data_IF_669789599259
#
_entry.id   IF_669789599259
#
_cell.length_a   1.000
_cell.length_b   1.000
_cell.length_c   1.000
_cell.angle_alpha   90.00
_cell.angle_beta   90.00
_cell.angle_gamma   90.00
#
_symmetry.space_group_name_H-M   'P 1'
#
loop_
_entity.id
_entity.type
_entity.pdbx_description
1 polymer ?
#
# COMPACT_ATOMS: atom_id res chain seq x y z
N UNK A 1 -20.59 -32.14 4.65
CA UNK A 1 -19.49 -31.18 4.03
C UNK A 1 -20.03 -30.04 4.80
N UNK A 2 -21.19 -28.95 4.73
CA UNK A 2 -21.78 -27.91 5.20
C UNK A 2 -20.93 -28.54 6.57
N UNK A 3 -21.17 -29.06 8.09
CA UNK A 3 -20.56 -28.94 8.84
C UNK A 3 -19.03 -28.61 8.86
N UNK A 4 -18.18 -29.84 8.09
CA UNK A 4 -16.77 -29.06 8.10
C UNK A 4 -16.48 -27.85 7.39
N UNK A 5 -16.75 -27.00 6.40
CA UNK A 5 -17.04 -26.30 6.19
C UNK A 5 -16.75 -25.07 7.00
N UNK A 6 -18.37 -24.60 7.51
CA UNK A 6 -18.49 -24.48 8.52
C UNK A 6 -17.60 -24.08 9.60
N UNK A 7 -16.95 -25.18 10.44
CA UNK A 7 -15.91 -25.39 11.20
C UNK A 7 -14.47 -24.50 10.78
N UNK A 8 -14.31 -24.65 9.70
CA UNK A 8 -13.14 -24.36 9.08
C UNK A 8 -13.29 -22.44 8.56
N UNK A 9 -14.38 -22.16 8.09
CA UNK A 9 -14.68 -20.65 7.98
C UNK A 9 -15.11 -19.87 9.22
N UNK A 10 -15.77 -20.44 10.21
CA UNK A 10 -15.87 -19.84 11.61
C UNK A 10 -13.84 -19.68 12.27
N UNK A 11 -13.35 -20.86 11.87
CA UNK A 11 -11.95 -20.67 12.47
C UNK A 11 -11.10 -19.27 11.56
N UNK A 12 -11.28 -18.91 10.17
CA UNK A 12 -10.60 -17.98 9.47
C UNK A 12 -11.35 -16.73 10.12
N UNK A 13 -12.48 -16.66 10.72
CA UNK A 13 -13.69 -15.43 10.62
C UNK A 13 -12.66 -14.96 11.90
N UNK A 14 -12.72 -15.78 12.87
CA UNK A 14 -12.37 -15.34 14.42
C UNK A 14 -10.65 -15.47 13.96
N UNK A 15 -9.60 -15.71 13.36
CA UNK A 15 -8.36 -15.81 13.39
C UNK A 15 -7.82 -14.12 12.31
N UNK A 16 -8.85 -13.96 11.25
CA UNK A 16 -8.94 -13.37 10.49
C UNK A 16 -9.40 -12.01 11.23
N UNK A 17 -10.88 -12.19 11.59
CA UNK A 17 -11.44 -10.63 12.45
C UNK A 17 -10.61 -10.29 13.73
N UNK A 18 -9.55 -11.08 14.83
CA UNK A 18 -8.80 -10.18 15.24
C UNK A 18 -8.20 -9.60 15.07
N UNK A 19 -7.28 -10.32 13.78
CA UNK A 19 -6.37 -9.25 13.43
C UNK A 19 -7.08 -8.06 12.72
N UNK A 20 -7.85 -7.72 12.05
CA UNK A 20 -8.68 -6.86 11.45
C UNK A 20 -8.81 -5.71 13.32
N UNK A 21 -9.75 -6.19 13.35
CA UNK A 21 -10.12 -5.44 14.82
C UNK A 21 -8.94 -4.84 15.60
N UNK A 22 -7.90 -5.88 15.98
CA UNK A 22 -7.01 -5.06 16.65
C UNK A 22 -6.41 -4.03 15.60
N UNK A 23 -5.88 -4.02 14.34
CA UNK A 23 -5.01 -3.29 13.51
C UNK A 23 -6.28 -2.08 13.03
N UNK A 24 -7.34 -2.28 13.38
CA UNK A 24 -8.09 -0.51 13.27
C UNK A 24 -8.27 -0.03 14.26
N UNK A 25 -8.32 -0.51 15.76
CA UNK A 25 -7.74 0.00 16.94
C UNK A 25 -6.93 0.95 16.94
N UNK A 26 -5.70 0.09 16.39
CA UNK A 26 -4.31 0.81 16.89
C UNK A 26 -4.53 1.99 15.56
N UNK A 27 -4.57 1.68 14.31
CA UNK A 27 -4.93 2.86 13.17
C UNK A 27 -5.72 4.28 13.89
N UNK A 28 -6.65 3.99 14.22
CA UNK A 28 -7.89 5.06 14.79
C UNK A 28 -6.69 5.71 16.55
N UNK A 29 -6.33 4.80 17.20
CA UNK A 29 -5.54 5.49 18.35
C UNK A 29 -4.36 6.16 17.46
N UNK A 30 -3.40 5.60 16.78
CA UNK A 30 -2.16 6.59 16.40
C UNK A 30 -2.57 7.61 15.68
N UNK A 31 -3.68 7.30 14.66
CA UNK A 31 -4.70 8.49 13.89
C UNK A 31 -5.15 9.54 15.17
N UNK A 32 -5.78 9.46 16.23
CA UNK A 32 -6.52 10.06 17.35
C UNK A 32 -5.61 10.97 18.49
N UNK A 33 -4.25 10.01 19.02
CA UNK A 33 -3.10 10.56 19.47
C UNK A 33 -2.20 10.98 18.73
N UNK A 34 -1.31 12.01 19.70
CA UNK A 34 -0.18 13.23 19.06
C UNK A 34 0.05 13.57 20.56
N UNK A 35 1.19 13.99 19.60
CA UNK A 35 2.17 15.21 20.70
C UNK A 35 1.95 16.62 20.05
N UNK A 36 1.08 17.55 21.06
CA UNK A 36 1.79 18.68 20.32
C UNK A 36 1.75 19.65 22.31
N UNK A 37 2.32 20.14 22.37
CA UNK A 37 2.65 21.05 23.80
C UNK A 37 2.96 20.23 24.78
N UNK A 38 3.77 19.96 24.54
CA UNK A 38 4.37 18.70 25.43
C UNK A 38 3.48 17.77 26.29
N UNK A 39 2.32 17.74 26.09
CA UNK A 39 1.26 16.69 26.55
C UNK A 39 1.35 15.71 25.59
N UNK A 40 0.45 14.62 26.16
CA UNK A 40 -0.12 13.76 25.33
C UNK A 40 -1.68 13.81 25.07
N UNK A 41 -2.12 14.30 24.32
CA UNK A 41 -3.40 14.98 24.17
C UNK A 41 -4.29 14.02 22.59
N UNK A 42 -5.54 13.98 23.13
CA UNK A 42 -6.34 13.21 22.10
C UNK A 42 -6.82 14.48 21.19
N UNK A 43 -6.03 14.52 19.88
CA UNK A 43 -5.85 15.88 18.83
C UNK A 43 -7.56 16.15 17.88
N UNK A 44 -8.23 16.89 18.08
CA UNK A 44 -9.04 17.11 16.83
C UNK A 44 -8.72 17.27 15.68
N UNK A 45 -9.66 17.49 14.87
CA UNK A 45 -9.82 16.64 13.37
C UNK A 45 -8.78 17.87 12.24
N UNK A 46 -8.92 19.17 13.06
CA UNK A 46 -7.76 20.02 12.75
C UNK A 46 -6.28 20.27 12.89
N UNK A 47 -6.08 19.16 13.90
CA UNK A 47 -4.41 19.13 14.77
C UNK A 47 -4.20 17.84 14.13
N UNK A 48 -4.78 17.20 12.92
CA UNK A 48 -4.34 15.75 13.10
C UNK A 48 -2.92 15.66 11.96
N UNK A 49 -2.42 16.38 11.68
CA UNK A 49 -1.43 16.47 11.48
C UNK A 49 0.12 16.17 12.56
N UNK A 50 -0.14 16.68 13.79
CA UNK A 50 0.69 16.50 15.23
C UNK A 50 0.43 14.55 15.48
N UNK A 51 -0.47 14.03 14.65
CA UNK A 51 -0.77 12.76 14.97
C UNK A 51 0.77 11.80 14.82
N UNK A 52 0.47 10.97 15.83
CA UNK A 52 1.98 9.67 15.63
C UNK A 52 1.87 9.17 14.34
N UNK A 53 0.69 9.59 13.85
CA UNK A 53 0.31 8.36 12.27
C UNK A 53 0.76 9.59 11.06
N UNK A 54 0.62 10.87 11.57
CA UNK A 54 1.15 12.12 10.44
C UNK A 54 2.91 12.02 10.44
N UNK A 55 3.39 11.99 11.72
CA UNK A 55 5.06 11.43 11.75
C UNK A 55 5.26 10.22 10.52
N UNK A 56 4.82 9.21 11.23
CA UNK A 56 4.83 8.18 10.47
C UNK A 56 5.08 8.12 8.96
N UNK A 57 3.72 8.98 8.65
CA UNK A 57 3.10 9.49 7.08
C UNK A 57 4.46 9.87 6.75
N UNK A 58 4.57 11.15 7.45
CA UNK A 58 5.84 12.27 6.32
C UNK A 58 6.94 11.16 6.34
N UNK A 59 7.69 10.57 7.46
CA UNK A 59 8.74 9.53 7.32
C UNK A 59 8.64 8.84 5.88
N UNK A 60 7.87 8.50 5.57
CA UNK A 60 7.45 7.74 4.56
C UNK A 60 7.53 8.05 3.25
N UNK A 61 6.59 9.37 3.41
CA UNK A 61 5.87 10.52 1.79
C UNK A 61 6.97 10.73 1.10
N UNK A 62 8.28 10.89 1.38
CA UNK A 62 9.51 11.01 0.49
C UNK A 62 8.98 9.63 -0.42
N UNK A 63 9.21 8.42 -0.19
CA UNK A 63 8.89 7.35 -0.80
C UNK A 63 7.74 7.56 -2.14
N UNK A 64 6.76 8.45 -1.88
CA UNK A 64 5.65 8.80 -2.62
C UNK A 64 5.77 10.14 -3.11
N UNK A 65 6.51 10.73 -2.83
CA UNK A 65 6.92 11.86 -3.85
C UNK A 65 7.30 11.93 -5.34
N UNK A 66 7.71 11.03 -5.54
CA UNK A 66 8.22 10.73 -7.19
C UNK A 66 6.54 10.30 -7.65
N UNK A 67 5.41 9.30 -6.87
CA UNK A 67 4.73 8.68 -7.95
C UNK A 67 3.40 10.11 -7.68
N UNK A 68 4.00 10.71 -7.29
CA UNK A 68 3.23 12.29 -7.48
C UNK A 68 1.99 12.53 -6.41
N UNK A 69 2.05 12.18 -5.19
CA UNK A 69 1.21 11.98 -4.22
C UNK A 69 2.34 12.13 -2.57
N UNK A 70 2.91 12.66 -2.65
CA UNK A 70 4.07 12.58 -1.62
C UNK A 70 3.41 13.54 -0.09
N UNK A 71 2.09 13.26 -0.02
CA UNK A 71 1.31 13.36 0.88
C UNK A 71 1.33 12.92 2.27
N UNK A 72 1.89 13.03 3.54
CA UNK A 72 1.56 12.09 4.29
C UNK A 72 0.01 11.65 4.65
N UNK A 73 -0.62 12.54 4.22
CA UNK A 73 -2.21 11.31 4.14
C UNK A 73 -2.40 10.56 3.42
N UNK A 74 -1.64 10.92 2.21
CA UNK A 74 -1.99 9.60 0.97
C UNK A 74 -0.97 8.62 1.45
N UNK A 75 0.08 8.47 2.19
CA UNK A 75 0.92 7.78 2.36
C UNK A 75 0.04 6.55 3.66
N UNK A 76 -0.36 7.36 4.53
CA UNK A 76 -0.90 6.84 5.54
C UNK A 76 -1.90 6.30 5.13
N UNK A 77 -3.16 6.73 3.98
CA UNK A 77 -4.24 5.90 3.82
C UNK A 77 -3.66 4.62 2.91
N UNK A 78 -2.37 4.71 1.85
CA UNK A 78 -2.05 3.40 1.43
C UNK A 78 -1.65 2.36 2.14
N UNK A 79 -1.04 2.86 3.82
CA UNK A 79 -0.66 1.94 4.66
C UNK A 79 -1.84 1.73 5.01
N UNK A 80 -2.82 2.25 5.50
CA UNK A 80 -4.11 1.63 6.27
C UNK A 80 -4.98 1.10 4.72
N UNK A 81 -4.59 1.02 4.29
CA UNK A 81 -5.14 -0.13 2.96
C UNK A 81 -4.21 -0.92 2.64
N UNK A 82 -3.25 -1.18 3.39
CA UNK A 82 -2.56 -2.65 3.30
C UNK A 82 -3.10 -3.33 4.50
N UNK A 83 -4.12 -2.98 5.43
CA UNK A 83 -4.88 -3.86 6.76
C UNK A 83 -5.90 -4.85 5.71
N UNK A 84 -6.48 -3.31 5.56
CA UNK A 84 -7.75 -3.96 4.57
C UNK A 84 -8.02 -2.49 3.25
N UNK A 85 -8.87 -3.00 2.02
CA UNK A 85 -8.58 -2.34 0.95
C UNK A 85 -10.04 -1.20 1.38
N UNK A 86 -10.88 -1.93 1.50
CA UNK A 86 -12.07 -0.96 2.02
C UNK A 86 -12.00 0.33 2.93
N UNK A 87 -10.69 0.08 4.04
CA UNK A 87 -10.34 1.17 4.93
C UNK A 87 -9.58 2.10 4.26
N UNK A 88 -9.38 2.34 3.12
CA UNK A 88 -8.84 3.50 2.73
C UNK A 88 -9.90 4.88 2.24
N UNK A 89 -10.61 4.76 2.04
CA UNK A 89 -11.94 5.17 1.84
C UNK A 89 -12.53 5.81 3.68
N UNK A 90 -12.67 4.67 4.25
CA UNK A 90 -12.69 5.42 5.94
C UNK A 90 -11.32 6.21 6.16
N UNK A 91 -10.48 5.75 5.90
CA UNK A 91 -9.24 6.64 6.85
C UNK A 91 -9.04 7.76 5.79
N UNK A 92 -8.96 8.53 4.14
CA UNK A 92 -9.60 9.64 3.26
C UNK A 92 -10.20 10.14 4.43
N UNK A 93 -11.78 9.63 4.63
CA UNK A 93 -12.64 10.47 5.25
C UNK A 93 -12.56 11.29 6.41
N UNK A 94 -11.88 10.59 7.14
CA UNK A 94 -11.18 11.28 8.86
C UNK A 94 -10.48 12.49 8.60
N UNK A 95 -9.17 11.45 7.47
CA UNK A 95 -8.10 12.38 6.86
C UNK A 95 -7.90 13.71 6.20
N UNK A 96 -9.41 13.76 5.79
CA UNK A 96 -9.68 15.60 4.76
C UNK A 96 -11.22 15.61 5.31
N UNK A 97 -11.76 14.98 6.18
CA UNK A 97 -13.00 15.48 6.22
C UNK A 97 -13.23 16.38 7.41
N UNK A 98 -11.77 16.97 8.10
CA UNK A 98 -11.60 17.74 9.41
C UNK A 98 -12.19 19.41 9.16
N UNK A 99 -12.36 19.92 8.14
CA UNK A 99 -12.84 21.07 7.52
C UNK A 99 -13.85 21.71 6.83
N UNK A 100 -13.85 22.72 6.62
CA UNK A 100 -14.97 23.87 6.15
C UNK A 100 -15.77 23.33 4.83
N UNK A 101 -14.67 22.42 4.57
CA UNK A 101 -14.79 21.98 2.91
C UNK A 101 -15.62 20.43 3.42
N UNK A 102 -16.31 19.74 1.87
CA UNK A 102 -16.69 18.66 2.28
C UNK A 102 -15.04 17.41 2.04
N UNK A 103 -15.22 16.23 2.07
CA UNK A 103 -13.91 15.44 2.31
C UNK A 103 -13.93 15.25 0.84
N UNK A 104 -14.84 15.45 -0.30
CA UNK A 104 -14.68 15.11 -2.11
C UNK A 104 -13.89 16.19 -2.51
N UNK A 105 -14.21 17.61 -1.86
CA UNK A 105 -13.93 18.64 -2.27
C UNK A 105 -12.19 18.93 -1.98
N UNK A 106 -11.75 18.61 -0.52
CA UNK A 106 -10.62 18.61 -0.22
C UNK A 106 -9.77 17.43 -0.32
N UNK A 107 -10.45 16.41 -1.25
CA UNK A 107 -9.37 15.50 -1.69
C UNK A 107 -9.39 15.88 -3.51
N UNK A 108 -9.99 16.40 -4.15
CA UNK A 108 -9.76 17.26 -5.41
C UNK A 108 -8.89 18.27 -5.29
N UNK A 109 -9.03 18.96 -4.34
CA UNK A 109 -7.55 20.37 -4.19
C UNK A 109 -6.24 19.51 -4.06
N UNK A 110 -6.14 18.16 -3.53
CA UNK A 110 -5.18 17.45 -3.44
C UNK A 110 -4.43 16.63 -4.34
N UNK A 111 -5.42 15.95 -4.95
CA UNK A 111 -5.47 15.11 -5.99
C UNK A 111 -5.71 15.59 -7.58
N UNK A 112 -4.73 15.70 -8.43
CA UNK A 112 -4.90 16.19 -9.78
C UNK A 112 -5.38 14.95 -10.40
N UNK A 113 -5.96 14.65 -11.58
CA UNK A 113 -6.65 13.16 -12.22
C UNK A 113 -5.44 12.11 -11.90
N UNK A 114 -4.31 12.71 -13.18
CA UNK A 114 -3.38 11.89 -13.13
C UNK A 114 -2.40 11.02 -11.26
N UNK A 115 -2.13 11.79 -10.89
CA UNK A 115 -1.81 11.61 -9.48
C UNK A 115 -3.03 10.60 -8.50
N UNK A 116 -4.35 10.68 -8.81
CA UNK A 116 -5.49 9.54 -8.55
C UNK A 116 -4.92 8.29 -8.88
N UNK A 117 -5.20 8.88 -10.16
CA UNK A 117 -4.85 7.54 -10.90
C UNK A 117 -3.69 6.62 -10.27
N UNK A 118 -2.64 7.36 -10.32
CA UNK A 118 -1.43 6.62 -9.38
C UNK A 118 -1.09 5.81 -8.66
N UNK A 119 -2.22 6.80 -7.23
CA UNK A 119 -2.74 6.00 -5.90
C UNK A 119 -3.54 4.89 -6.47
N UNK A 120 -4.41 5.03 -6.76
CA UNK A 120 -5.51 3.95 -7.02
C UNK A 120 -4.57 2.42 -7.69
N UNK A 121 -4.19 2.82 -8.97
CA UNK A 121 -3.17 1.23 -8.96
C UNK A 121 -2.22 0.80 -8.35
N UNK A 122 -1.52 2.08 -7.36
CA UNK A 122 -1.01 1.66 -6.68
C UNK A 122 -1.31 1.03 -5.11
N UNK A 123 -2.87 1.29 -4.95
CA UNK A 123 -3.09 0.53 -3.69
C UNK A 123 -3.88 -0.85 -4.33
N UNK A 124 -4.71 -1.11 -6.00
CA UNK A 124 -5.09 -1.90 -6.16
C UNK A 124 -3.75 -3.16 -6.35
N UNK A 125 -2.93 -3.05 -6.82
CA UNK A 125 -2.03 -4.03 -7.09
C UNK A 125 -0.82 -4.34 -5.79
N UNK A 126 -0.59 -3.25 -4.60
CA UNK A 126 0.37 -3.39 -4.03
C UNK A 126 -0.28 -4.91 -2.68
N UNK A 127 0.31 -5.35 -1.47
CA UNK A 127 0.54 -6.21 -1.14
C UNK A 127 -0.98 -6.54 -0.97
N UNK A 128 -0.91 -7.89 -0.97
CA UNK A 128 -2.40 -8.47 -0.71
C UNK A 128 -2.70 -8.30 1.58
N UNK A 129 -4.08 -8.28 1.47
CA UNK A 129 -3.91 -7.89 2.93
C UNK A 129 -3.94 -8.55 4.14
N UNK A 130 -3.52 -8.21 5.17
CA UNK A 130 -2.55 -8.91 6.34
C UNK A 130 -2.92 -10.72 6.30
N UNK A 131 -4.69 -10.75 6.18
CA UNK A 131 -4.91 -12.18 6.41
C UNK A 131 -4.64 -13.24 4.80
N UNK A 132 -4.35 -12.73 3.91
CA UNK A 132 -3.61 -13.10 3.12
C UNK A 132 -2.32 -13.77 3.19
N UNK A 133 -1.14 -12.51 3.47
CA UNK A 133 -0.19 -12.83 4.21
C UNK A 133 0.01 -13.85 4.62
N UNK A 134 -0.89 -13.77 5.93
CA UNK A 134 -0.61 -14.88 6.82
C UNK A 134 -1.45 -16.26 6.20
N UNK A 135 -1.74 -16.74 5.34
CA UNK A 135 -2.12 -17.67 4.59
C UNK A 135 -0.89 -18.01 4.03
N UNK A 136 -0.05 -17.08 3.09
CA UNK A 136 1.11 -16.98 2.28
C UNK A 136 2.11 -17.38 3.79
N UNK A 137 2.03 -17.09 4.20
CA UNK A 137 3.15 -17.20 5.56
C UNK A 137 3.28 -18.96 6.14
N UNK A 138 2.08 -19.04 5.98
CA UNK A 138 2.06 -20.58 6.27
C UNK A 138 1.88 -22.05 5.77
N UNK A 139 1.71 -21.57 4.50
CA UNK A 139 1.83 -22.38 3.03
C UNK A 139 3.46 -22.55 2.89
N UNK A 140 4.12 -21.11 2.84
CA UNK A 140 5.31 -21.37 2.19
C UNK A 140 6.26 -21.63 3.39
N UNK A 141 6.03 -21.69 4.97
CA UNK A 141 7.16 -22.16 5.70
C UNK A 141 8.19 -21.32 5.93
N UNK A 142 8.58 -19.84 5.17
CA UNK A 142 9.41 -19.27 5.31
C UNK A 142 9.30 -17.76 5.29
N UNK A 143 9.08 -16.95 6.44
CA UNK A 143 9.27 -15.62 6.45
C UNK A 143 10.43 -14.43 5.26
N UNK A 144 11.17 -14.94 5.12
CA UNK A 144 12.07 -14.68 3.93
C UNK A 144 11.54 -14.65 2.47
N UNK A 145 10.79 -15.97 2.50
CA UNK A 145 9.98 -15.98 0.82
C UNK A 145 8.73 -15.09 1.16
N UNK A 146 8.47 -15.28 2.13
CA UNK A 146 6.86 -14.30 2.15
C UNK A 146 7.00 -12.91 2.04
N UNK A 147 8.15 -12.58 2.46
CA UNK A 147 8.53 -11.36 2.94
C UNK A 147 9.30 -10.72 1.14
N UNK A 148 9.86 -11.41 0.64
CA UNK A 148 10.82 -11.38 -0.70
C UNK A 148 9.09 -11.52 -1.59
N UNK A 149 8.04 -12.58 -1.83
CA UNK A 149 6.71 -11.89 -3.14
C UNK A 149 5.94 -10.73 -2.46
N UNK A 150 5.75 -10.55 -1.10
CA UNK A 150 5.14 -8.78 -0.84
C UNK A 150 5.81 -8.02 -1.20
N UNK A 151 7.42 -8.08 -1.25
CA UNK A 151 8.53 -6.85 -1.64
C UNK A 151 8.60 -6.92 -3.21
N UNK A 152 8.17 -7.73 -3.79
CA UNK A 152 8.40 -8.16 -4.94
C UNK A 152 7.19 -7.57 -5.64
N UNK A 153 6.17 -7.39 -5.27
CA UNK A 153 4.63 -7.00 -5.67
C UNK A 153 4.62 -5.78 -5.47
N UNK A 154 5.15 -4.94 -3.66
CA UNK A 154 4.83 -3.76 -3.90
C UNK A 154 5.97 -3.12 -4.55
N UNK A 155 6.71 -3.38 -5.05
CA UNK A 155 7.67 -3.18 -6.14
C UNK A 155 7.14 -2.63 -7.11
N UNK A 156 6.63 -3.84 -7.76
CA UNK A 156 6.07 -3.86 -9.17
C UNK A 156 5.07 -2.66 -9.62
N UNK A 157 4.05 -2.89 -8.08
CA UNK A 157 2.72 -1.93 -8.19
C UNK A 157 3.62 -0.45 -8.27
N UNK A 158 4.72 0.18 -7.73
CA UNK A 158 4.98 1.13 -7.44
C UNK A 158 5.90 1.49 -9.06
N UNK A 159 6.81 0.22 -9.57
CA UNK A 159 7.15 0.82 -10.60
C UNK A 159 5.46 1.40 -12.10
N UNK A 160 4.38 0.34 -11.21
CA UNK A 160 3.52 0.83 -12.20
C UNK A 160 2.96 2.38 -12.07
N UNK A 161 2.83 2.97 -10.84
CA UNK A 161 2.23 3.49 -10.62
C UNK A 161 2.90 4.88 -10.60
N UNK A 162 4.43 4.78 -10.31
CA UNK A 162 5.33 5.63 -11.14
C UNK A 162 5.26 5.98 -12.56
N UNK A 163 5.23 4.95 -13.33
CA UNK A 163 4.87 5.07 -15.15
C UNK A 163 3.96 6.01 -15.23
N UNK A 164 2.77 5.54 -14.82
CA UNK A 164 1.22 6.67 -14.74
C UNK A 164 1.74 7.73 -14.34
N UNK A 165 2.43 8.43 -13.25
CA UNK A 165 2.67 9.69 -13.20
C UNK A 165 3.57 10.47 -14.17
N UNK A 166 4.87 9.50 -14.60
CA UNK A 166 5.46 10.35 -15.22
C UNK A 166 5.06 10.58 -16.86
N UNK A 167 4.41 9.02 -17.00
CA UNK A 167 3.59 9.23 -18.54
C UNK A 167 2.25 10.48 -18.18
N UNK A 168 1.40 10.37 -17.55
CA UNK A 168 0.96 11.51 -17.23
C UNK A 168 0.83 12.98 -17.02
N UNK A 169 2.33 13.17 -16.22
CA UNK A 169 2.74 14.03 -16.41
C UNK A 169 3.59 14.90 -17.73
N UNK A 170 3.74 13.77 -18.53
CA UNK A 170 4.28 14.14 -19.98
C UNK A 170 2.97 14.78 -20.61
N UNK A 171 1.99 13.97 -20.70
CA UNK A 171 0.58 14.43 -21.08
C UNK A 171 -0.04 16.10 -20.47
N UNK A 172 0.75 16.63 -19.44
CA UNK A 172 0.10 17.41 -18.84
C UNK A 172 1.20 19.16 -18.57
N UNK A 173 2.28 18.44 -19.54
CA UNK A 173 3.88 19.62 -19.42
C UNK A 173 4.57 19.45 -18.37
N UNK A 174 4.44 19.37 -17.58
CA UNK A 174 4.80 19.12 -16.01
C UNK A 174 5.70 17.83 -15.87
N UNK A 175 6.49 17.52 -17.11
CA UNK A 175 7.63 16.54 -16.89
C UNK A 175 8.70 16.65 -16.16
N UNK A 176 9.11 15.65 -14.86
CA UNK A 176 10.82 15.63 -14.96
C UNK A 176 11.16 15.11 -15.68
N UNK A 177 12.39 15.64 -16.58
CA UNK A 177 12.92 15.01 -17.70
C UNK A 177 13.60 13.42 -16.94
N UNK A 178 14.38 13.28 -15.94
CA UNK A 178 15.16 12.47 -15.28
C UNK A 178 13.92 11.32 -14.74
N UNK A 179 12.89 11.28 -14.64
CA UNK A 179 11.73 10.74 -13.94
C UNK A 179 11.09 9.62 -15.65
N UNK A 180 11.32 10.31 -16.50
CA UNK A 180 10.77 9.85 -17.85
C UNK A 180 11.81 8.93 -17.88
N UNK A 181 13.29 9.46 -18.26
CA UNK A 181 14.16 8.31 -18.78
C UNK A 181 13.88 6.99 -17.78
N UNK A 182 13.73 7.11 -16.53
CA UNK A 182 13.71 5.72 -15.58
C UNK A 182 12.46 5.37 -15.85
N UNK A 183 11.24 5.90 -16.01
CA UNK A 183 10.18 5.32 -16.69
C UNK A 183 10.20 4.34 -17.96
N UNK A 184 10.85 4.78 -18.57
CA UNK A 184 11.14 4.45 -20.33
C UNK A 184 12.16 3.58 -20.04
N UNK A 185 13.27 3.23 -18.97
CA UNK A 185 13.96 2.12 -19.35
C UNK A 185 13.02 0.98 -18.18
N UNK A 186 12.09 1.43 -17.26
CA UNK A 186 11.23 0.40 -16.32
C UNK A 186 10.74 -0.12 -17.57
N UNK A 187 9.73 0.32 -18.43
CA UNK A 187 8.79 -0.10 -19.18
C UNK A 187 9.81 -1.05 -20.38
N UNK A 188 10.84 -0.50 -20.52
CA UNK A 188 11.56 -1.47 -21.35
C UNK A 188 12.01 -2.45 -20.63
N UNK A 189 12.26 -2.79 -19.47
CA UNK A 189 12.62 -3.89 -18.72
C UNK A 189 11.69 -4.66 -19.06
N UNK A 190 10.66 -3.87 -18.51
CA UNK A 190 8.70 -5.12 -18.47
C UNK A 190 9.03 -5.51 -19.46
N UNK A 191 9.03 -4.56 -20.98
CA UNK A 191 8.59 -5.30 -22.07
C UNK A 191 10.20 -6.58 -22.47
N UNK A 192 11.10 -6.19 -21.94
CA UNK A 192 11.87 -7.36 -22.17
C UNK A 192 11.48 -8.84 -21.31
N UNK A 193 11.32 -8.28 -20.11
CA UNK A 193 11.01 -9.61 -18.97
C UNK A 193 9.92 -10.00 -20.00
N UNK A 194 8.48 -9.75 -20.28
CA UNK A 194 7.57 -10.24 -21.21
C UNK A 194 8.12 -10.68 -22.14
N UNK A 195 8.50 -10.17 -23.04
CA UNK A 195 8.78 -11.14 -24.39
C UNK A 195 9.96 -12.19 -24.39
N UNK A 196 11.19 -11.20 -23.94
CA UNK A 196 12.35 -12.50 -24.27
C UNK A 196 13.05 -13.41 -23.08
N UNK A 197 11.74 -13.15 -22.18
CA UNK A 197 12.76 -13.98 -21.45
C UNK A 197 11.23 -14.95 -20.98
N UNK A 198 11.54 -15.83 -22.28
CA UNK A 198 10.51 -17.16 -22.09
C UNK A 198 11.30 -18.01 -20.92
N UNK A 199 10.09 -18.09 -20.00
CA UNK A 199 10.02 -19.03 -18.84
C UNK A 199 11.34 -20.20 -18.93
N UNK A 200 12.43 -20.45 -18.57
CA UNK A 200 13.18 -21.99 -18.16
C UNK A 200 12.19 -22.60 -17.27
N UNK A 201 11.39 -23.22 -17.96
CA UNK A 201 10.86 -24.16 -16.32
C UNK A 201 12.17 -24.83 -16.12
N UNK A 202 12.37 -24.76 -14.86
CA UNK A 202 13.07 -26.18 -13.78
C UNK A 202 13.03 -26.98 -14.07
N UNK A 203 13.71 -27.73 -15.10
CA UNK A 203 13.11 -29.63 -14.96
C UNK A 203 13.38 -30.15 -13.98
N UNK A 204 14.32 -29.80 -12.97
CA UNK A 204 14.71 -30.30 -11.84
C UNK A 204 14.67 -29.69 -10.22
N UNK A 205 13.65 -30.18 -9.87
CA UNK A 205 14.03 -30.45 -8.14
C UNK A 205 15.09 -30.65 -7.71
N UNK A 206 16.21 -30.27 -7.40
CA UNK A 206 16.89 -30.50 -6.34
C UNK A 206 16.71 -30.64 -5.22
N UNK A 207 15.97 -32.12 -4.96
CA UNK A 207 15.40 -32.21 -3.58
C UNK A 207 17.15 -32.39 -2.76
N UNK A 208 16.93 -31.77 -1.67
CA UNK A 208 18.55 -31.82 -0.50
C UNK A 208 18.52 -33.55 0.01
N UNK A 209 18.34 -34.19 -0.82
CA UNK A 209 18.80 -35.45 -0.45
C UNK A 209 20.15 -36.39 -1.29
N UNK A 210 20.38 -36.04 -2.28
CA UNK A 210 21.12 -36.39 -3.21
C UNK A 210 22.77 -36.33 -3.43
N UNK A 211 23.33 -35.38 -1.76
CA UNK A 211 24.42 -35.62 -1.27
C UNK A 211 24.82 -35.59 -0.15
N UNK A 212 23.95 -37.44 -0.20
CA UNK A 212 24.98 -38.50 0.77
C UNK A 212 25.41 -39.41 0.14
#
# INVERSE_FOLDING_TARGET
>A
VLRSMWERGWSFIKKAGTIILLSTIIVWFTSRFGFKDDSFKMLAEEELEYSILAKIGNAIAWIFTPLGWGNWQAAVASFTGLVAKENIVGTMGILYGGGDQTTWQALAAKFTEITGFSFLVFNLLCAPCFAAIGAIKREMNNVKWTIFAIAYQCGFAYVIAFMINQFGGLATGKANAVGLVFAFAALLVILYMLFFKKYEEADKLTVLGDAA
#
